data_IF_006109473127
#
_entry.id   IF_006109473127
#
_cell.length_a   1.000
_cell.length_b   1.000
_cell.length_c   1.000
_cell.angle_alpha   90.00
_cell.angle_beta   90.00
_cell.angle_gamma   90.00
#
_symmetry.space_group_name_H-M   'P 1'
#
loop_
_entity.id
_entity.type
_entity.pdbx_description
1 polymer ?
#
# COMPACT_ATOMS: atom_id res chain seq x y z
N UNK A 1 -19.95 1.91 -5.55
CA UNK A 1 -18.71 2.38 -5.99
C UNK A 1 -17.52 1.12 -6.65
N UNK A 2 -16.59 1.50 -6.57
CA UNK A 2 -15.12 0.42 -7.17
C UNK A 2 -14.52 -0.16 -5.80
N UNK A 3 -14.27 -1.19 -6.12
CA UNK A 3 -13.40 -2.40 -5.06
C UNK A 3 -11.63 -1.76 -5.65
N UNK A 4 -10.85 -2.22 -4.78
CA UNK A 4 -9.46 -1.32 -4.67
C UNK A 4 -8.50 -3.01 -4.52
N UNK A 5 -8.17 -3.15 -5.63
CA UNK A 5 -7.15 -4.14 -5.22
C UNK A 5 -5.62 -3.95 -5.58
N UNK A 6 -4.23 -4.21 -4.49
CA UNK A 6 -3.04 -4.12 -4.48
C UNK A 6 -2.20 -4.78 -4.84
N UNK A 7 -1.66 -5.60 -5.34
CA UNK A 7 -0.86 -7.17 -5.19
C UNK A 7 0.89 -6.68 -5.29
N UNK A 8 1.21 -7.18 -4.51
CA UNK A 8 2.71 -7.41 -4.41
C UNK A 8 3.45 -6.02 -4.66
N UNK A 9 2.99 -4.84 -4.69
CA UNK A 9 3.35 -3.60 -5.27
C UNK A 9 5.10 -3.27 -4.55
N UNK A 10 6.02 -3.33 -5.13
CA UNK A 10 7.24 -2.67 -4.54
C UNK A 10 7.73 -1.39 -4.75
N UNK A 11 8.51 -0.60 -4.57
CA UNK A 11 8.89 0.68 -4.47
C UNK A 11 9.98 1.06 -3.94
N UNK A 12 11.39 1.49 -5.31
CA UNK A 12 12.73 1.86 -4.45
C UNK A 12 12.79 3.13 -5.24
N UNK A 13 13.99 4.26 -4.27
CA UNK A 13 13.93 5.21 -4.96
C UNK A 13 15.68 4.98 -5.13
N UNK A 14 16.31 4.71 -5.98
CA UNK A 14 17.31 4.60 -6.07
C UNK A 14 17.55 3.16 -5.67
N UNK A 15 19.23 3.32 -4.61
CA UNK A 15 19.38 2.08 -3.60
C UNK A 15 18.40 1.97 -2.53
N UNK A 16 17.15 2.43 -2.07
CA UNK A 16 16.28 2.77 -0.37
C UNK A 16 15.11 2.05 -1.78
N UNK A 17 15.02 0.45 -0.89
CA UNK A 17 13.09 0.08 -1.20
C UNK A 17 12.68 0.36 0.35
N UNK A 18 11.23 0.77 -0.18
CA UNK A 18 10.48 2.00 0.72
C UNK A 18 9.14 1.15 0.40
N UNK A 19 8.72 0.16 -0.28
CA UNK A 19 7.34 -0.93 -0.36
C UNK A 19 8.23 -2.08 -0.86
N UNK A 20 7.93 -2.77 0.18
CA UNK A 20 8.42 -4.68 0.31
C UNK A 20 7.28 -5.41 -0.18
N UNK A 21 6.54 -5.42 -1.63
CA UNK A 21 5.59 -6.34 -2.00
C UNK A 21 4.43 -6.64 -1.39
N UNK A 22 4.00 -5.44 -1.16
CA UNK A 22 2.88 -4.87 -0.11
C UNK A 22 1.24 -5.08 -1.01
N UNK A 23 0.48 -6.09 -0.30
CA UNK A 23 -0.78 -6.50 -1.14
C UNK A 23 -1.75 -5.83 0.15
N UNK A 24 -3.01 -5.20 -0.72
CA UNK A 24 -3.85 -5.16 0.14
C UNK A 24 -5.22 -4.98 -0.80
N UNK A 25 -6.52 -5.39 -0.47
CA UNK A 25 -8.10 -5.67 -1.07
C UNK A 25 -8.43 -4.22 0.09
N UNK A 26 -9.54 -3.54 -0.69
CA UNK A 26 -10.57 -2.24 0.38
C UNK A 26 -11.82 -2.85 -1.07
N UNK A 27 -12.61 -3.31 -0.26
CA UNK A 27 -14.31 -3.48 -0.82
C UNK A 27 -14.52 -2.44 -0.83
N UNK A 28 -15.85 -2.89 -2.18
CA UNK A 28 -16.58 -1.22 -2.26
C UNK A 28 -17.30 -0.82 -0.92
N UNK A 29 -17.58 0.29 -0.90
CA UNK A 29 -17.79 0.97 0.49
C UNK A 29 -16.70 1.04 1.79
N UNK A 30 -15.97 0.37 1.66
CA UNK A 30 -15.24 0.28 2.68
C UNK A 30 -13.95 1.87 3.10
N UNK A 31 -13.98 2.03 4.59
CA UNK A 31 -13.68 2.51 4.90
C UNK A 31 -12.17 2.19 5.73
N UNK A 32 -11.22 2.70 4.78
CA UNK A 32 -10.05 2.12 5.76
C UNK A 32 -9.07 3.20 5.77
N UNK A 33 -7.67 3.38 6.35
CA UNK A 33 -6.67 4.26 6.70
C UNK A 33 -5.51 3.49 6.42
N UNK A 34 -4.45 4.04 6.26
CA UNK A 34 -3.13 3.96 6.53
C UNK A 34 -2.36 4.39 7.67
N UNK A 35 -1.92 4.13 8.74
CA UNK A 35 -1.44 4.73 9.36
C UNK A 35 0.17 4.11 10.07
N UNK A 36 1.41 4.51 10.38
CA UNK A 36 2.85 4.14 10.68
C UNK A 36 3.23 5.72 10.94
N UNK A 37 4.61 5.54 11.64
CA UNK A 37 5.81 6.01 11.72
C UNK A 37 6.29 7.15 10.51
N UNK A 38 7.03 8.14 10.74
CA UNK A 38 7.38 8.79 9.39
C UNK A 38 8.21 7.83 8.65
N UNK A 39 8.07 7.73 7.56
CA UNK A 39 8.94 6.67 6.57
C UNK A 39 8.38 5.45 6.85
N UNK A 40 7.61 4.72 7.28
CA UNK A 40 7.12 3.33 7.46
C UNK A 40 6.52 2.63 5.90
N UNK A 41 6.50 3.52 4.75
CA UNK A 41 6.19 2.36 3.41
C UNK A 41 6.37 3.71 2.51
#
# INVERSE_FOLDING_TARGET
MAAITIEKIEKSFGATSVLHGVSLSIADGEFLTLLGPSGCG
#
